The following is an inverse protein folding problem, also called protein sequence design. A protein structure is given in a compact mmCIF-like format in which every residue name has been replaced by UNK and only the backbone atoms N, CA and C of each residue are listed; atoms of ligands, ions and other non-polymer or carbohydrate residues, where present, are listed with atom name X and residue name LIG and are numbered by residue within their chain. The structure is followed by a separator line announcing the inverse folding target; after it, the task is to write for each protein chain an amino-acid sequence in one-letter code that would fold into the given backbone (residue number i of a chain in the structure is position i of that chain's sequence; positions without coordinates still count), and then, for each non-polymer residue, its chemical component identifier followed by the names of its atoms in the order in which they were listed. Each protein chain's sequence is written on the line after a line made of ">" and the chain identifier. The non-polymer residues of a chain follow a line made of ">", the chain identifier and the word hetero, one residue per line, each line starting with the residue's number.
data_IF_260556100046
#
_entry.id   IF_260556100046
#
_cell.length_a   1.000
_cell.length_b   1.000
_cell.length_c   1.000
_cell.angle_alpha   90.00
_cell.angle_beta   90.00
_cell.angle_gamma   90.00
#
_symmetry.space_group_name_H-M   'P 1'
#
loop_
_entity.id
_entity.type
_entity.pdbx_description
1 polymer ?
#
# COMPACT_ATOMS: atom_id res chain seq x y z
N UNK A 1 -13.52 -0.58 -3.75
CA UNK A 1 -12.20 0.33 -3.95
C UNK A 1 -12.23 1.91 -4.65
N UNK A 2 -13.26 1.76 -4.75
CA UNK A 2 -13.47 3.11 -5.80
C UNK A 2 -13.68 4.44 -5.15
N UNK A 3 -13.99 3.84 -3.69
CA UNK A 3 -14.15 5.28 -2.55
C UNK A 3 -12.52 5.02 -2.21
N UNK A 4 -11.77 4.35 -1.98
CA UNK A 4 -10.45 5.11 -1.67
C UNK A 4 -9.45 5.49 -2.73
N UNK A 5 -9.89 5.16 -3.86
CA UNK A 5 -9.14 5.52 -5.53
C UNK A 5 -9.43 7.02 -5.56
N UNK A 6 -10.51 7.46 -5.39
CA UNK A 6 -11.20 8.77 -5.41
C UNK A 6 -10.39 9.88 -4.37
N UNK A 7 -9.72 9.29 -3.08
CA UNK A 7 -9.09 9.73 -2.06
C UNK A 7 -7.24 9.96 -2.52
N UNK A 8 -6.85 9.32 -3.51
CA UNK A 8 -6.12 9.73 -4.32
C UNK A 8 -5.39 11.29 -5.05
N UNK A 9 -4.35 11.10 -5.26
CA UNK A 9 -3.97 12.42 -5.84
C UNK A 9 -4.10 11.98 -7.39
N UNK A 10 -3.83 12.37 -8.69
CA UNK A 10 -3.82 12.17 -9.81
C UNK A 10 -2.72 11.22 -10.28
N UNK A 11 -1.68 12.03 -9.72
CA UNK A 11 0.04 11.48 -9.51
C UNK A 11 0.11 10.98 -8.40
N UNK A 12 -0.53 10.23 -7.66
CA UNK A 12 -0.30 9.44 -6.61
C UNK A 12 1.10 8.30 -6.53
N UNK A 13 1.58 7.77 -5.60
CA UNK A 13 2.59 7.01 -5.78
C UNK A 13 2.63 5.86 -4.68
N UNK A 14 2.84 5.07 -4.84
CA UNK A 14 3.22 3.97 -3.42
C UNK A 14 4.37 3.41 -3.73
N UNK A 15 5.20 3.42 -2.46
CA UNK A 15 6.79 2.53 -2.55
C UNK A 15 6.85 1.46 -1.57
N UNK A 16 7.00 0.55 -2.49
CA UNK A 16 7.01 -1.16 -1.88
C UNK A 16 7.41 -1.39 -0.48
N UNK A 17 6.61 -2.07 0.49
CA UNK A 17 7.50 -2.13 2.15
C UNK A 17 8.62 -3.53 1.67
N UNK A 18 8.36 -3.74 -0.07
CA UNK A 18 9.21 -5.04 -0.07
C UNK A 18 10.58 -4.50 -0.87
N UNK A 19 10.32 -4.14 -1.44
CA UNK A 19 11.55 -2.74 -2.50
C UNK A 19 11.76 -1.60 -2.26
N UNK A 20 12.68 -0.48 -1.70
CA UNK A 20 12.88 0.38 -1.33
C UNK A 20 12.91 1.34 -2.93
N UNK A 21 12.91 0.43 -4.36
CA UNK A 21 13.42 0.75 -5.48
C UNK A 21 12.19 0.58 -6.30
N UNK A 22 10.91 -0.27 -5.73
CA UNK A 22 9.84 0.18 -6.53
C UNK A 22 8.96 0.77 -5.93
N UNK A 23 7.91 1.36 -7.08
CA UNK A 23 7.44 2.47 -6.90
C UNK A 23 5.92 2.75 -7.94
N UNK A 24 4.98 2.18 -7.27
CA UNK A 24 3.88 2.21 -8.16
C UNK A 24 3.28 3.18 -8.60
N UNK A 25 2.96 4.22 -9.26
CA UNK A 25 2.21 5.27 -10.16
C UNK A 25 0.63 5.47 -10.80
N UNK A 26 0.03 6.34 -9.97
CA UNK A 26 -1.11 6.85 -11.02
C UNK A 26 -2.02 5.73 -10.71
N UNK A 27 -3.61 6.50 -10.47
CA UNK A 27 -4.54 5.69 -9.80
C UNK A 27 -5.10 4.64 -10.65
N UNK A 28 -4.79 4.34 -11.38
CA UNK A 28 -4.85 2.87 -12.23
C UNK A 28 -3.99 1.64 -11.34
N UNK A 29 -2.41 1.97 -11.64
CA UNK A 29 -1.64 1.06 -11.37
C UNK A 29 -1.79 1.03 -9.49
N UNK A 30 -2.28 2.17 -8.88
CA UNK A 30 -2.95 1.65 -7.46
C UNK A 30 -4.08 1.41 -7.08
N UNK A 31 -5.22 1.44 -7.81
CA UNK A 31 -6.20 0.74 -7.76
C UNK A 31 -6.18 -0.62 -8.16
N UNK A 32 -4.95 -1.27 -8.84
CA UNK A 32 -5.06 -2.74 -8.96
C UNK A 32 -3.85 -2.94 -7.60
N UNK A 33 -3.02 -2.83 -7.20
CA UNK A 33 -2.67 -2.61 -6.59
C UNK A 33 -2.91 -2.97 -5.12
N UNK A 34 -3.92 -2.19 -4.49
CA UNK A 34 -4.59 -1.55 -3.29
C UNK A 34 -5.37 -2.88 -3.42
N UNK A 35 -5.85 -3.01 -4.39
CA UNK A 35 -7.32 -4.02 -4.69
C UNK A 35 -6.70 -5.00 -4.21
N UNK A 36 -5.46 -6.29 -4.45
CA UNK A 36 -4.57 -7.07 -4.57
C UNK A 36 -4.03 -7.24 -2.97
N UNK A 37 -3.55 -6.26 -2.28
CA UNK A 37 -3.36 -5.90 -1.09
C UNK A 37 -4.51 -6.00 -0.08
N UNK A 38 -5.83 -4.94 -0.05
CA UNK A 38 -6.43 -5.22 0.98
C UNK A 38 -7.49 -6.74 0.75
N UNK A 39 -7.78 -6.81 -0.55
CA UNK A 39 -8.39 -8.01 -0.92
C UNK A 39 -7.33 -9.40 -0.30
N UNK A 40 -5.92 -9.29 0.18
CA UNK A 40 -5.85 -10.62 0.54
C UNK A 40 -5.62 -10.56 2.11
N UNK A 41 -5.72 -9.46 2.69
CA UNK A 41 -5.83 -9.28 4.03
C UNK A 41 -7.57 -9.69 5.01
N UNK A 42 -7.38 -10.25 6.25
CA UNK A 42 -8.58 -9.75 6.97
C UNK A 42 -8.21 -9.35 8.02
N UNK A 43 -9.13 -9.42 8.79
CA UNK A 43 -9.59 -8.36 9.78
C UNK A 43 -9.00 -7.42 10.24
N UNK A 44 -8.53 -6.50 9.19
CA UNK A 44 -8.06 -5.50 9.26
C UNK A 44 -8.82 -4.41 10.16
N UNK A 45 -7.97 -3.98 11.21
CA UNK A 45 -8.29 -2.48 11.95
C UNK A 45 -7.47 -1.51 12.22
N UNK A 46 -7.76 -0.03 11.93
CA UNK A 46 -7.20 0.65 12.21
C UNK A 46 -7.19 1.03 13.42
N UNK A 47 -6.22 1.23 13.95
CA UNK A 47 -5.56 1.57 15.35
C UNK A 47 -5.82 3.13 15.79
N UNK A 48 -4.60 3.48 15.41
CA UNK A 48 -4.86 5.17 15.49
C UNK A 48 -3.97 5.79 13.94
N UNK A 49 -4.48 7.08 13.99
CA UNK A 49 -3.76 8.28 12.87
C UNK A 49 -3.16 9.24 13.33
N UNK A 50 -1.71 9.34 13.43
CA UNK A 50 -0.70 10.47 13.82
C UNK A 50 -0.70 11.35 13.49
N UNK A 51 -0.15 12.47 13.67
CA UNK A 51 -0.06 13.61 12.97
C UNK A 51 -1.37 14.67 12.44
N UNK A 52 -0.96 15.94 12.20
CA UNK A 52 -1.91 16.99 12.13
C UNK A 52 -1.48 17.71 10.78
N UNK A 53 -0.64 17.69 10.04
CA UNK A 53 0.01 18.12 8.56
C UNK A 53 -0.17 17.36 7.72
N UNK A 54 1.04 17.60 6.36
CA UNK A 54 0.76 17.24 5.37
C UNK A 54 0.97 15.82 5.50
N UNK A 55 2.13 15.28 6.43
CA UNK A 55 2.31 13.51 6.40
C UNK A 55 1.67 13.31 7.81
N UNK A 56 0.88 12.01 7.34
CA UNK A 56 0.19 11.46 8.38
C UNK A 56 0.64 9.77 8.38
N UNK A 57 0.83 9.26 9.94
CA UNK A 57 1.01 7.51 10.02
C UNK A 57 -0.51 7.07 10.35
N UNK A 58 -0.98 6.15 9.46
CA UNK A 58 -2.06 5.11 9.87
C UNK A 58 -1.37 3.65 10.68
N UNK A 59 -1.61 3.65 11.26
CA UNK A 59 -1.25 2.79 12.19
C UNK A 59 -2.48 1.27 12.04
N UNK A 60 -2.40 -0.09 11.99
CA UNK A 60 -3.26 -0.65 11.24
C UNK A 60 -2.70 -1.79 11.61
N UNK A 61 -3.42 -3.10 12.17
CA UNK A 61 -3.50 -4.64 12.54
C UNK A 61 -4.46 -5.27 11.45
N UNK A 62 -3.94 -6.21 10.60
CA UNK A 62 -4.74 -7.54 9.80
C UNK A 62 -3.90 -8.96 10.07
N UNK A 63 -4.48 -9.61 9.65
CA UNK A 63 -4.36 -11.36 9.27
C UNK A 63 -3.91 -11.57 7.75
N UNK A 64 -3.07 -12.19 7.35
CA UNK A 64 -2.51 -12.58 6.29
C UNK A 64 -2.14 -14.52 6.35
N UNK A 65 -2.73 -15.03 5.27
CA UNK A 65 -2.74 -16.57 5.94
C UNK A 65 -2.82 -17.12 7.43
N UNK A 66 -3.23 -16.47 8.45
CA UNK A 66 -3.66 -16.96 9.68
C UNK A 66 -2.25 -16.18 10.23
N UNK A 67 -1.53 -15.51 9.84
CA UNK A 67 -0.66 -14.99 10.83
C UNK A 67 -0.74 -12.92 10.64
N UNK A 68 -0.75 -12.72 11.70
CA UNK A 68 -1.14 -11.34 12.14
C UNK A 68 0.41 -10.45 11.35
N UNK A 69 -0.27 -9.41 10.78
CA UNK A 69 0.66 -8.47 10.23
C UNK A 69 0.22 -7.02 10.74
N UNK A 70 1.39 -6.26 10.93
CA UNK A 70 0.82 -4.67 11.52
C UNK A 70 1.55 -4.13 10.53
N UNK A 71 0.55 -3.00 10.13
CA UNK A 71 1.36 -1.81 9.20
C UNK A 71 1.57 -0.27 10.25
N UNK A 72 2.54 0.30 9.72
CA UNK A 72 2.76 1.76 10.04
C UNK A 72 2.72 2.63 8.65
N UNK A 73 1.54 2.84 8.37
CA UNK A 73 1.38 3.47 6.71
C UNK A 73 1.82 4.80 6.94
N UNK A 74 2.73 5.17 6.50
CA UNK A 74 3.25 6.53 6.13
C UNK A 74 2.47 7.18 4.94
N UNK A 75 1.85 8.51 4.75
CA UNK A 75 1.48 8.73 4.22
C UNK A 75 1.72 10.46 3.79
N UNK A 76 1.29 10.95 2.71
CA UNK A 76 1.31 12.47 2.31
C UNK A 76 0.42 12.51 1.33
N UNK A 77 0.03 14.03 1.99
CA UNK A 77 -1.65 15.08 1.39
C UNK A 77 -0.71 16.19 0.79
N UNK A 78 -1.35 16.17 -0.68
CA UNK A 78 -1.48 17.56 -1.22
C UNK A 78 -2.50 18.70 -0.67
N UNK A 79 -2.15 19.80 -0.68
CA UNK A 79 -2.90 20.90 -0.81
C UNK A 79 -4.25 20.91 -0.76
N UNK A 80 -4.42 19.97 -1.46
CA UNK A 80 -6.76 19.58 -1.67
C UNK A 80 -6.95 18.57 -0.57
N UNK A 81 -6.10 18.19 0.09
CA UNK A 81 -6.03 17.06 1.11
C UNK A 81 -6.39 15.31 0.64
N UNK A 82 -5.84 15.32 -0.96
CA UNK A 82 -5.54 14.23 -1.16
C UNK A 82 -4.47 13.41 -1.31
N UNK A 83 -4.11 12.40 -1.02
CA UNK A 83 -2.82 10.85 -0.91
C UNK A 83 -2.06 11.31 -1.94
N UNK A 84 -1.07 11.85 -2.06
CA UNK A 84 0.09 12.14 -2.71
C UNK A 84 0.92 10.91 -2.84
N UNK A 85 1.31 10.28 -1.50
CA UNK A 85 2.46 9.18 -1.30
C UNK A 85 2.27 8.50 -0.11
N UNK A 86 2.48 7.43 -0.52
CA UNK A 86 1.95 5.89 0.57
C UNK A 86 3.61 5.19 0.86
N UNK A 87 3.92 5.36 2.24
CA UNK A 87 4.99 4.26 2.73
C UNK A 87 4.25 3.16 3.75
N UNK A 88 4.09 2.09 3.32
CA UNK A 88 3.92 1.00 4.13
C UNK A 88 4.74 0.28 4.85
N UNK A 89 4.58 0.62 6.28
CA UNK A 89 5.68 -0.47 7.19
C UNK A 89 5.45 -1.72 7.42
N UNK A 90 5.46 -2.37 6.77
CA UNK A 90 4.64 -3.92 7.56
C UNK A 90 6.36 -4.87 8.29
N UNK A 91 4.97 -5.35 9.38
CA UNK A 91 5.71 -6.39 10.55
C UNK A 91 5.08 -7.44 10.74
N UNK A 92 5.22 -8.90 11.41
CA UNK A 92 7.08 -8.99 11.49
C UNK A 92 7.22 -9.42 9.98
N UNK A 93 8.72 -10.14 9.84
CA UNK A 93 9.29 -10.09 8.70
C UNK A 93 8.84 -11.46 8.01
N UNK A 94 8.46 -12.62 8.90
CA UNK A 94 7.34 -14.00 8.48
C UNK A 94 6.21 -13.31 7.53
N UNK A 95 5.45 -12.06 8.48
CA UNK A 95 4.39 -12.19 7.83
C UNK A 95 4.43 -11.36 6.14
N UNK A 96 5.75 -10.11 6.42
CA UNK A 96 6.44 -9.92 5.11
C UNK A 96 6.30 -10.98 3.69
N UNK A 97 7.21 -11.89 4.20
CA UNK A 97 7.68 -13.21 3.46
C UNK A 97 6.42 -13.86 3.09
N UNK A 98 5.14 -14.11 3.79
CA UNK A 98 4.31 -14.42 3.49
C UNK A 98 3.24 -13.57 2.21
N UNK A 99 2.97 -12.35 2.49
CA UNK A 99 2.75 -10.92 1.82
C UNK A 99 3.21 -11.13 0.80
N UNK A 100 4.90 -11.08 0.52
CA UNK A 100 5.18 -11.12 -0.92
C UNK A 100 5.05 -12.30 -1.59
N UNK A 101 4.52 -13.69 -1.04
CA UNK A 101 4.29 -14.84 -1.74
C UNK A 101 3.13 -14.90 -2.31
N UNK A 102 1.75 -14.32 -1.34
CA UNK A 102 0.48 -14.30 -2.11
C UNK A 102 0.28 -13.46 -2.94
N UNK A 103 1.15 -12.42 -2.84
CA UNK A 103 0.90 -10.99 -3.48
C UNK A 103 1.65 -11.15 -5.03
N UNK A 104 2.79 -11.68 -4.86
CA UNK A 104 3.70 -11.54 -6.16
C UNK A 104 3.24 -12.19 -7.40
N UNK A 105 2.33 -13.38 -7.18
CA UNK A 105 1.67 -14.18 -8.50
C UNK A 105 0.69 -13.13 -8.98
N UNK A 106 0.07 -12.82 -7.79
CA UNK A 106 -0.89 -11.69 -8.43
C UNK A 106 -0.65 -10.39 -9.19
N UNK A 107 0.18 -9.76 -8.86
CA UNK A 107 0.70 -8.53 -9.00
C UNK A 107 1.75 -8.76 -10.96
N UNK A 108 2.04 -10.14 -10.93
CA UNK A 108 2.78 -10.41 -12.05
C UNK A 108 2.01 -10.75 -12.75
N UNK A 109 0.78 -11.38 -13.07
CA UNK A 109 -0.31 -11.05 -13.53
C UNK A 109 -0.38 -9.23 -14.46
N UNK A 110 0.10 -8.43 -13.83
CA UNK A 110 0.46 -6.92 -14.60
C UNK A 110 1.66 -6.56 -14.90
N UNK A 111 2.04 -7.39 -15.76
CA UNK A 111 3.57 -7.00 -16.39
C UNK A 111 3.81 -5.34 -16.62
N UNK A 112 2.98 -5.05 -17.40
CA UNK A 112 3.08 -3.60 -17.88
C UNK A 112 3.43 -2.41 -16.54
N UNK A 113 2.81 -2.51 -15.15
CA UNK A 113 2.76 -1.90 -14.25
C UNK A 113 3.60 -2.58 -13.19
N UNK A 114 4.04 -3.75 -13.05
CA UNK A 114 5.28 -4.15 -12.44
C UNK A 114 6.55 -3.58 -12.93
N UNK A 115 6.57 -3.29 -14.42
CA UNK A 115 7.81 -2.72 -15.34
C UNK A 115 7.76 -1.13 -15.52
N UNK A 116 6.93 -0.20 -15.32
CA UNK A 116 6.93 0.57 -14.74
C UNK A 116 6.95 0.86 -13.43
N UNK A 117 6.36 0.32 -12.26
CA UNK A 117 7.19 0.10 -10.98
C UNK A 117 8.51 0.06 -10.69
N UNK A 118 9.58 -0.58 -11.99
CA UNK A 118 10.78 -0.82 -11.37
C UNK A 118 11.68 0.64 -12.68
N UNK A 119 10.79 1.32 -13.01
CA UNK A 119 11.57 1.72 -13.92
C UNK A 119 11.43 2.93 -13.22
N UNK A 120 12.60 3.68 -12.82
CA UNK A 120 12.45 4.62 -11.95
C UNK A 120 12.73 6.34 -12.87
#
# INVERSE_FOLDING_TARGET
>A
MDRLVDTLAPGAELVSPLSGRMVFRGREDLRLLLAEVYGGLRDLRWQEVIGDGRTRVAVSEARIAGITITDALVFELDDTGRIMRLRPHLRPLLAIAVFALLLGPKIARHPAAVRRALRR
#
